data_IF_883588200077
#
_entry.id   IF_883588200077
#
_cell.length_a   1.000
_cell.length_b   1.000
_cell.length_c   1.000
_cell.angle_alpha   90.00
_cell.angle_beta   90.00
_cell.angle_gamma   90.00
#
_symmetry.space_group_name_H-M   'P 1'
#
loop_
_entity.id
_entity.type
_entity.pdbx_description
1 polymer ?
#
# COMPACT_ATOMS: atom_id res chain seq x y z
N UNK A 1 6.45 -20.91 -14.68
CA UNK A 1 5.21 -20.83 -13.54
C UNK A 1 6.01 -20.41 -12.74
N UNK A 2 5.18 -20.13 -12.42
CA UNK A 2 5.57 -18.73 -11.46
C UNK A 2 4.42 -19.58 -10.04
N UNK A 3 5.00 -20.17 -8.70
CA UNK A 3 4.57 -20.66 -7.23
C UNK A 3 5.13 -19.58 -6.61
N UNK A 4 5.86 -18.95 -6.52
CA UNK A 4 6.07 -17.64 -4.99
C UNK A 4 5.32 -16.89 -5.14
N UNK A 5 4.57 -16.93 -4.12
CA UNK A 5 3.70 -15.55 -3.72
C UNK A 5 4.21 -14.92 -2.36
N UNK A 6 4.85 -13.74 -3.41
CA UNK A 6 5.71 -12.32 -2.46
C UNK A 6 4.67 -11.47 -2.11
N UNK A 7 4.63 -11.17 -1.01
CA UNK A 7 3.90 -10.07 -0.13
C UNK A 7 4.58 -8.90 -0.04
N UNK A 8 4.70 -7.88 0.25
CA UNK A 8 5.04 -6.83 0.72
C UNK A 8 4.05 -5.65 1.67
N UNK A 9 4.09 -5.91 2.73
CA UNK A 9 3.04 -5.52 3.47
C UNK A 9 3.81 -3.67 4.24
N UNK A 10 3.36 -3.00 4.05
CA UNK A 10 4.36 -1.42 4.27
C UNK A 10 2.68 -0.73 5.57
N UNK A 11 3.84 -0.48 6.41
CA UNK A 11 3.40 0.30 7.50
C UNK A 11 3.43 1.66 7.09
N UNK A 12 2.73 2.41 6.82
CA UNK A 12 3.08 3.77 6.42
C UNK A 12 3.42 4.80 7.76
N UNK A 13 3.91 5.38 7.71
CA UNK A 13 3.84 6.63 8.93
C UNK A 13 4.72 7.95 8.42
N UNK A 14 4.83 8.78 8.88
CA UNK A 14 4.94 10.15 8.70
C UNK A 14 6.69 10.52 8.07
N UNK A 15 7.27 10.06 8.59
CA UNK A 15 8.62 9.88 8.30
C UNK A 15 9.43 8.74 7.57
N UNK A 16 8.95 7.76 7.90
CA UNK A 16 9.09 6.65 7.13
C UNK A 16 8.45 5.78 7.23
N UNK A 17 8.63 4.51 6.57
CA UNK A 17 7.61 3.37 6.67
C UNK A 17 8.26 2.14 6.76
N UNK A 18 7.70 0.83 7.48
CA UNK A 18 8.27 -0.19 7.67
C UNK A 18 7.85 -1.14 6.65
N UNK A 19 8.44 -1.86 5.61
CA UNK A 19 8.25 -2.88 5.15
C UNK A 19 8.81 -4.26 5.38
N UNK A 20 7.81 -5.24 5.38
CA UNK A 20 7.72 -6.53 5.53
C UNK A 20 7.50 -7.53 4.78
N UNK A 21 8.55 -8.20 3.54
CA UNK A 21 8.76 -8.51 2.92
C UNK A 21 8.41 -10.64 2.97
N UNK A 22 6.86 -11.20 2.40
CA UNK A 22 6.82 -12.39 3.07
C UNK A 22 6.67 -13.00 1.44
N UNK A 23 7.47 -14.74 1.69
CA UNK A 23 6.93 -15.16 0.69
C UNK A 23 6.59 -16.62 0.93
N UNK A 24 5.41 -16.86 0.31
CA UNK A 24 4.76 -18.33 0.64
C UNK A 24 4.84 -18.04 2.40
N UNK A 25 4.25 -16.89 2.60
CA UNK A 25 3.82 -17.51 3.92
C UNK A 25 4.51 -17.37 5.23
N UNK A 26 5.97 -16.69 4.79
CA UNK A 26 7.40 -16.86 5.53
C UNK A 26 7.76 -15.45 6.01
N UNK A 27 8.31 -14.64 6.89
CA UNK A 27 9.04 -13.62 6.53
C UNK A 27 10.51 -13.58 5.84
N UNK A 28 11.08 -12.85 4.84
CA UNK A 28 12.10 -13.18 4.75
C UNK A 28 12.85 -12.20 4.57
N UNK A 29 12.47 -11.03 4.39
CA UNK A 29 12.89 -9.56 5.08
C UNK A 29 11.93 -8.92 5.85
N UNK A 30 12.74 -7.79 6.39
CA UNK A 30 11.75 -6.93 6.69
C UNK A 30 13.12 -5.09 6.85
N UNK A 31 12.49 -4.32 6.60
CA UNK A 31 13.51 -2.78 6.68
C UNK A 31 12.25 -1.64 6.50
N UNK A 32 13.62 -0.46 6.68
CA UNK A 32 12.52 1.06 6.78
C UNK A 32 13.02 1.52 5.73
N UNK A 33 11.82 2.42 5.33
CA UNK A 33 12.41 3.54 3.65
C UNK A 33 12.22 4.91 4.35
N UNK A 34 12.38 5.81 3.98
CA UNK A 34 11.83 7.01 4.08
C UNK A 34 10.80 7.18 3.19
N UNK A 35 9.74 8.51 3.59
CA UNK A 35 8.95 8.19 2.40
C UNK A 35 8.94 9.55 1.94
N UNK A 36 10.17 9.26 1.23
CA UNK A 36 10.02 10.38 -0.42
C UNK A 36 10.58 9.66 -1.36
N UNK A 37 11.21 10.55 -2.43
CA UNK A 37 11.53 9.62 -3.08
C UNK A 37 12.70 8.47 -3.14
N UNK A 38 13.38 8.71 -2.74
CA UNK A 38 14.61 7.91 -2.42
C UNK A 38 14.57 6.90 -1.83
N UNK A 39 13.33 6.84 -0.37
CA UNK A 39 13.15 5.52 0.10
C UNK A 39 12.09 4.67 -1.24
N UNK A 40 10.98 5.21 -2.08
CA UNK A 40 10.52 4.32 -2.83
C UNK A 40 11.26 4.21 -3.81
N UNK A 41 12.20 4.55 -4.26
CA UNK A 41 12.72 3.84 -4.96
C UNK A 41 13.67 2.68 -4.71
N UNK A 42 13.83 2.83 -3.80
CA UNK A 42 14.63 1.68 -2.97
C UNK A 42 13.43 0.25 -2.69
N UNK A 43 12.01 1.28 -2.59
CA UNK A 43 11.68 -0.25 -2.84
C UNK A 43 10.70 -1.05 -3.83
N UNK A 44 11.13 0.36 -4.53
CA UNK A 44 10.80 -0.28 -6.47
C UNK A 44 12.03 -1.28 -6.82
N UNK A 45 13.10 -0.86 -6.59
CA UNK A 45 14.16 -2.02 -6.68
C UNK A 45 13.80 -3.10 -6.35
N UNK A 46 13.35 -3.29 -4.88
CA UNK A 46 12.78 -4.87 -4.48
C UNK A 46 11.84 -5.06 -5.38
N UNK A 47 10.65 -4.67 -5.52
CA UNK A 47 9.23 -4.83 -6.47
C UNK A 47 9.82 -4.98 -7.44
N UNK A 48 10.68 -4.77 -8.34
CA UNK A 48 11.29 -5.15 -10.00
C UNK A 48 11.80 -6.73 -9.77
N UNK A 49 12.06 -6.87 -8.62
CA UNK A 49 12.67 -8.22 -8.36
C UNK A 49 11.36 -9.00 -8.68
N UNK A 50 10.39 -9.07 -8.35
CA UNK A 50 9.69 -10.38 -7.80
C UNK A 50 8.57 -9.88 -9.48
N UNK A 51 8.43 -10.57 -9.99
CA UNK A 51 7.71 -11.00 -11.19
C UNK A 51 6.12 -9.95 -10.93
N UNK A 52 5.60 -10.79 -9.91
CA UNK A 52 3.94 -10.30 -9.46
C UNK A 52 4.08 -10.25 -8.00
N UNK A 53 4.52 -8.95 -7.41
CA UNK A 53 4.54 -8.44 -6.27
C UNK A 53 3.01 -8.07 -5.67
N UNK A 54 2.80 -8.76 -4.37
CA UNK A 54 1.67 -8.17 -3.98
C UNK A 54 1.84 -7.43 -2.65
N UNK A 55 0.83 -5.97 -2.66
CA UNK A 55 1.44 -5.06 -1.90
C UNK A 55 -0.02 -4.23 -1.30
N UNK A 56 0.17 -4.33 0.00
CA UNK A 56 -1.08 -4.07 0.95
C UNK A 56 -0.15 -2.73 1.76
N UNK A 57 -1.06 -1.69 2.27
CA UNK A 57 -0.82 -1.01 3.43
C UNK A 57 -1.93 -0.36 3.55
N UNK A 58 -2.11 0.18 4.60
CA UNK A 58 -3.62 0.85 5.10
C UNK A 58 -3.30 2.20 5.09
N UNK A 59 -4.65 2.41 4.53
CA UNK A 59 -4.91 3.66 4.49
C UNK A 59 -4.87 5.10 5.67
N UNK A 60 -3.90 5.95 5.34
CA UNK A 60 -2.92 6.65 6.95
C UNK A 60 -2.97 8.07 6.09
N UNK A 61 -3.96 8.69 5.32
CA UNK A 61 -4.40 10.21 4.94
C UNK A 61 -3.05 10.41 4.27
N UNK A 62 -2.45 11.50 4.18
CA UNK A 62 -1.60 11.77 3.00
C UNK A 62 -0.21 11.38 3.03
N UNK A 63 0.31 10.52 3.73
CA UNK A 63 1.58 9.77 3.63
C UNK A 63 1.68 8.60 2.79
N UNK A 64 -0.05 7.65 3.17
CA UNK A 64 0.00 6.52 2.51
C UNK A 64 -0.37 7.02 0.59
N UNK A 65 -0.97 8.46 0.61
CA UNK A 65 -1.31 8.95 -0.49
C UNK A 65 0.01 8.92 -1.20
N UNK A 66 0.96 9.21 -0.97
CA UNK A 66 2.46 9.59 -1.23
C UNK A 66 3.01 8.24 -2.06
N UNK A 67 2.89 7.46 -1.26
CA UNK A 67 2.78 6.26 -1.71
C UNK A 67 1.85 5.53 -2.79
N UNK A 68 0.92 5.78 -2.32
CA UNK A 68 -0.16 5.60 -3.40
C UNK A 68 -0.44 6.37 -4.95
N UNK A 69 0.40 7.27 -4.75
CA UNK A 69 0.78 8.17 -6.22
C UNK A 69 2.16 7.26 -6.56
N UNK A 70 2.96 6.93 -6.05
CA UNK A 70 4.34 6.67 -6.52
C UNK A 70 3.96 4.67 -7.04
N UNK A 71 3.08 4.13 -6.41
CA UNK A 71 3.01 2.79 -6.93
C UNK A 71 1.86 2.83 -8.20
N UNK A 72 0.95 4.14 -8.16
CA UNK A 72 0.77 4.18 -9.36
C UNK A 72 1.50 4.57 -10.77
N UNK A 73 1.85 5.67 -10.26
CA UNK A 73 2.84 6.05 -12.01
C UNK A 73 3.90 4.69 -12.07
N UNK A 74 4.13 3.98 -11.33
CA UNK A 74 4.59 2.67 -11.40
C UNK A 74 4.07 1.79 -12.35
N UNK A 75 2.34 1.98 -12.19
CA UNK A 75 1.54 1.14 -12.56
C UNK A 75 1.55 -0.37 -11.96
N UNK A 76 1.72 -0.43 -10.65
CA UNK A 76 1.96 -1.50 -9.62
C UNK A 76 0.41 -1.17 -9.18
N UNK A 77 0.01 -3.29 -8.84
CA UNK A 77 -1.16 -2.88 -7.86
C UNK A 77 -0.70 -3.29 -6.18
N UNK A 78 -1.93 -2.70 -5.57
CA UNK A 78 -1.68 -3.00 -4.41
C UNK A 78 -3.28 -3.33 -3.71
N UNK A 79 -3.15 -3.08 -2.51
CA UNK A 79 -4.16 -3.28 -1.97
C UNK A 79 -4.11 -2.17 -0.75
N UNK A 80 -4.91 -1.48 -0.60
CA UNK A 80 -5.03 -0.27 0.36
C UNK A 80 -6.40 -0.90 1.09
N UNK A 81 -5.58 -0.77 2.77
CA UNK A 81 -6.63 -0.96 3.08
C UNK A 81 -7.36 -0.06 4.40
N UNK A 82 -8.89 0.26 4.39
CA UNK A 82 -9.41 1.03 4.98
C UNK A 82 -8.96 0.90 6.17
N UNK A 83 -8.93 1.83 6.99
CA UNK A 83 -8.92 1.71 8.63
C UNK A 83 -9.96 0.39 9.50
N UNK A 84 -11.29 1.13 8.83
CA UNK A 84 -11.93 0.43 9.61
C UNK A 84 -12.40 -0.63 9.09
N UNK A 85 -12.09 -1.71 8.10
CA UNK A 85 -11.97 -3.03 7.79
C UNK A 85 -10.74 -3.66 8.02
N UNK A 86 -9.71 -2.44 8.46
CA UNK A 86 -8.42 -3.31 9.44
C UNK A 86 -9.33 -3.60 10.70
N UNK A 87 -9.53 -2.73 11.39
CA UNK A 87 -9.88 -2.90 12.49
C UNK A 87 -11.20 -4.17 12.90
N UNK A 88 -11.89 -4.42 11.29
CA UNK A 88 -12.72 -5.81 11.65
C UNK A 88 -12.13 -6.64 11.61
N UNK A 89 -11.06 -6.64 11.07
CA UNK A 89 -10.14 -7.97 10.33
C UNK A 89 -9.29 -8.35 12.21
N UNK A 90 -8.97 -6.98 12.61
CA UNK A 90 -8.46 -6.88 14.01
C UNK A 90 -9.18 -7.67 14.89
N UNK A 91 -10.25 -7.04 14.87
CA UNK A 91 -11.20 -7.82 16.29
C UNK A 91 -11.94 -9.16 16.17
N UNK A 92 -11.62 -10.36 14.58
CA UNK A 92 -11.61 -11.48 14.52
C UNK A 92 -10.50 -12.14 15.16
N UNK A 93 -9.58 -11.34 15.08
CA UNK A 93 -8.22 -11.78 15.50
C UNK A 93 -7.84 -11.61 17.57
N UNK A 94 -8.70 -12.44 17.75
CA UNK A 94 -8.53 -11.97 19.34
C UNK A 94 -6.74 -11.57 20.21
N UNK A 95 -6.28 -11.56 19.41
CA UNK A 95 -4.51 -11.18 20.14
C UNK A 95 -4.42 -9.37 19.56
N UNK A 96 -5.11 -9.21 18.60
CA UNK A 96 -4.91 -7.69 18.53
C UNK A 96 -4.73 -6.62 19.49
N UNK A 97 -4.08 -6.12 19.73
CA UNK A 97 -3.74 -5.10 20.93
C UNK A 97 -4.80 -3.93 20.31
N UNK A 98 -4.42 -3.45 21.54
CA UNK A 98 -5.02 -1.72 21.81
C UNK A 98 -4.58 -0.65 20.72
N UNK A 99 -3.41 -1.35 19.39
CA UNK A 99 -2.81 -0.62 18.77
C UNK A 99 -3.55 -0.57 17.35
N UNK A 100 -3.74 0.82 17.32
CA UNK A 100 -5.07 1.01 16.21
C UNK A 100 -4.62 0.83 14.62
N UNK A 101 -3.03 1.14 14.82
CA UNK A 101 -2.24 0.64 13.95
C UNK A 101 -1.65 -0.73 13.32
N UNK A 102 -2.18 -1.17 11.85
CA UNK A 102 -1.16 -2.41 11.74
C UNK A 102 -0.20 -2.33 11.08
N UNK A 103 0.88 -3.24 12.14
CA UNK A 103 2.57 -3.57 11.22
C UNK A 103 2.66 -3.85 9.98
N UNK A 104 3.47 -3.38 9.56
CA UNK A 104 4.00 -4.34 8.31
C UNK A 104 4.38 -5.77 7.94
N UNK A 105 4.23 -6.49 9.08
CA UNK A 105 4.32 -7.91 9.86
C UNK A 105 2.58 -8.48 9.44
N UNK A 106 2.05 -7.76 10.01
CA UNK A 106 0.54 -8.15 10.22
C UNK A 106 -0.12 -8.45 8.70
N UNK A 107 0.18 -6.87 8.01
CA UNK A 107 -0.65 -6.82 6.77
C UNK A 107 0.14 -7.80 5.82
N UNK A 108 1.33 -8.03 5.94
CA UNK A 108 1.74 -9.10 4.77
C UNK A 108 1.26 -10.54 5.32
N UNK A 109 0.94 -10.53 6.75
CA UNK A 109 0.55 -12.28 6.95
C UNK A 109 -1.56 -11.92 6.68
N UNK A 110 -1.73 -11.10 6.69
CA UNK A 110 -3.35 -10.51 6.21
C UNK A 110 -3.54 -11.29 4.79
N UNK A 111 -2.76 -10.35 3.85
CA UNK A 111 -2.52 -10.73 2.65
C UNK A 111 -1.89 -12.02 1.88
N UNK A 112 -1.22 -12.61 2.88
CA UNK A 112 -0.45 -14.00 2.70
C UNK A 112 -1.81 -15.22 3.27
N UNK A 113 -2.44 -15.34 4.11
CA UNK A 113 -3.65 -15.67 4.47
C UNK A 113 -5.02 -15.61 3.91
N UNK A 114 -4.96 -14.50 3.70
CA UNK A 114 -6.45 -14.17 3.74
C UNK A 114 -6.59 -12.83 2.41
N UNK A 115 -5.94 -13.56 0.88
CA UNK A 115 -5.69 -13.18 -0.07
C UNK A 115 -6.71 -11.67 -0.45
N UNK A 116 -6.87 -10.59 -0.56
CA UNK A 116 -7.59 -9.37 -0.58
C UNK A 116 -7.45 -9.61 -2.77
N UNK A 117 -8.34 -8.93 -2.56
CA UNK A 117 -8.43 -8.82 -4.18
C UNK A 117 -7.26 -7.60 -4.12
N UNK A 118 -6.44 -7.26 -5.03
CA UNK A 118 -5.57 -6.45 -5.32
C UNK A 118 -6.65 -5.04 -5.86
N UNK A 119 -7.70 -4.43 -5.18
CA UNK A 119 -8.58 -3.63 -5.08
C UNK A 119 -8.25 -2.39 -5.83
N UNK A 120 -6.73 -2.27 -6.48
CA UNK A 120 -6.68 -1.05 -7.10
C UNK A 120 -5.67 -1.83 -8.31
N UNK A 121 -6.35 -2.75 -9.01
CA UNK A 121 -6.07 -3.07 -10.58
C UNK A 121 -7.44 -1.55 -10.67
N UNK A 122 -7.23 -0.66 -11.11
CA UNK A 122 -7.88 0.68 -11.32
C UNK A 122 -8.03 -0.07 -12.90
N UNK A 123 -9.51 0.09 -13.28
CA UNK A 123 -9.53 -0.17 -14.80
C UNK A 123 -8.86 0.76 -15.08
N UNK A 124 -9.03 1.75 -16.35
CA UNK A 124 -8.84 2.56 -17.49
C UNK A 124 -9.65 3.56 -16.87
N UNK A 125 -10.87 3.35 -16.31
CA UNK A 125 -12.28 3.96 -16.42
C UNK A 125 -12.17 4.44 -15.02
N UNK A 126 -11.72 3.66 -14.08
CA UNK A 126 -11.92 4.89 -12.83
C UNK A 126 -10.04 5.80 -12.65
N UNK A 127 -9.28 4.94 -13.43
CA UNK A 127 -8.08 5.92 -13.60
C UNK A 127 -8.22 7.12 -14.19
N UNK A 128 -8.75 7.33 -15.11
CA UNK A 128 -9.66 7.97 -15.86
C UNK A 128 -10.47 9.62 -15.01
N UNK A 129 -11.43 8.88 -14.50
CA UNK A 129 -11.98 9.28 -13.86
C UNK A 129 -11.63 10.16 -12.02
N UNK A 130 -10.62 9.50 -12.03
CA UNK A 130 -10.01 10.38 -11.20
C UNK A 130 -8.91 11.60 -10.72
N UNK A 131 -8.06 10.87 -12.54
CA UNK A 131 -7.34 11.91 -13.17
C UNK A 131 -8.39 13.14 -13.63
N UNK A 132 -9.50 13.00 -14.33
CA UNK A 132 -10.18 14.20 -14.28
C UNK A 132 -10.74 14.92 -13.22
N UNK A 133 -11.09 14.49 -11.75
CA UNK A 133 -11.29 15.23 -10.93
C UNK A 133 -9.79 15.61 -10.87
N UNK A 134 -9.07 15.16 -10.36
CA UNK A 134 -7.88 15.76 -9.79
C UNK A 134 -7.36 17.01 -10.81
N UNK A 135 -8.00 17.51 -11.52
CA UNK A 135 -7.35 18.71 -12.62
C UNK A 135 -8.70 19.77 -12.25
N UNK A 136 -9.51 19.04 -12.13
CA UNK A 136 -10.46 19.81 -11.57
C UNK A 136 -10.76 20.63 -10.47
N UNK A 137 -10.39 19.54 -9.27
CA UNK A 137 -9.80 19.83 -8.10
C UNK A 137 -8.81 21.19 -8.02
N UNK A 138 -7.57 21.01 -8.97
CA UNK A 138 -6.72 21.69 -9.01
C UNK A 138 -6.84 23.26 -9.76
N UNK A 139 -7.94 22.65 -11.10
CA UNK A 139 -8.50 24.14 -11.25
C UNK A 139 -8.95 25.19 -10.41
N UNK A 140 -10.05 24.40 -9.88
CA UNK A 140 -10.94 25.27 -8.95
C UNK A 140 -10.10 25.73 -8.20
N UNK A 141 -8.87 25.00 -7.18
CA UNK A 141 -8.06 25.74 -6.35
C UNK A 141 -7.34 26.64 -6.93
N UNK A 142 -6.65 26.44 -7.92
CA UNK A 142 -5.89 28.05 -8.81
C UNK A 142 -7.08 29.34 -8.93
N UNK A 143 -7.89 28.67 -9.18
CA UNK A 143 -9.24 30.32 -9.48
C UNK A 143 -9.33 30.71 -8.23
N UNK A 144 -9.39 29.96 -7.06
CA UNK A 144 -9.44 30.35 -5.44
C UNK A 144 -8.36 31.03 -5.20
N UNK A 145 -7.13 30.39 -5.45
CA UNK A 145 -5.97 30.80 -4.26
C UNK A 145 -5.36 32.51 -5.11
N UNK A 146 -6.03 32.61 -6.17
CA UNK A 146 -5.81 34.01 -7.16
C UNK A 146 -6.82 34.89 -6.69
#
# INVERSE_FOLDING_TARGET
>A
MDLLKTVFGIDVSSRKSNVCIMVNGQKVNDYAISNDMVGFNRLLGDLKQVTKPQIIFEATGVYSRRLQAFLDMHELRYVMMNPLEAKRKTKDDLHQNKTDKLDALYLAKLQSEHPQRLAYVQNKEYQELMANNRIYEQASHDLISN
#
